data_IF_900683195139
#
_entry.id   IF_900683195139
#
_cell.length_a   1.000
_cell.length_b   1.000
_cell.length_c   1.000
_cell.angle_alpha   90.00
_cell.angle_beta   90.00
_cell.angle_gamma   90.00
#
_symmetry.space_group_name_H-M   'P 1'
#
loop_
_entity.id
_entity.type
_entity.pdbx_description
1 polymer ?
#
# COMPACT_ATOMS: atom_id res chain seq x y z
N UNK A 1 -12.60 -0.44 -20.60
CA UNK A 1 -12.24 -1.87 -20.39
C UNK A 1 -11.22 -2.16 -19.00
N UNK A 2 -11.87 -2.37 -17.84
CA UNK A 2 -10.59 -2.56 -16.96
C UNK A 2 -9.94 -3.33 -17.09
N UNK A 3 -8.76 -3.25 -17.42
CA UNK A 3 -7.39 -3.70 -17.82
C UNK A 3 -7.29 -5.07 -16.90
N UNK A 4 -7.83 -6.05 -17.36
CA UNK A 4 -7.79 -7.29 -16.91
C UNK A 4 -6.08 -8.28 -16.09
N UNK A 5 -5.12 -7.44 -17.16
CA UNK A 5 -3.68 -7.54 -16.76
C UNK A 5 -3.47 -7.31 -15.21
N UNK A 6 -4.08 -5.35 -15.08
CA UNK A 6 -3.47 -4.97 -13.70
C UNK A 6 -4.20 -6.12 -12.31
N UNK A 7 -5.86 -6.26 -12.76
CA UNK A 7 -6.26 -7.52 -11.90
C UNK A 7 -5.57 -8.77 -11.72
N UNK A 8 -4.90 -9.29 -12.61
CA UNK A 8 -4.31 -10.51 -12.65
C UNK A 8 -2.87 -10.13 -11.71
N UNK A 9 -2.19 -9.24 -12.03
CA UNK A 9 -1.34 -9.01 -11.15
C UNK A 9 -1.41 -8.45 -10.03
N UNK A 10 -2.54 -7.82 -9.66
CA UNK A 10 -2.91 -7.38 -8.55
C UNK A 10 -2.93 -9.23 -7.59
N UNK A 11 -3.93 -9.54 -8.18
CA UNK A 11 -4.39 -10.90 -7.67
C UNK A 11 -3.04 -12.08 -7.11
N UNK A 12 -1.90 -12.32 -8.03
CA UNK A 12 -1.16 -12.68 -7.77
C UNK A 12 0.07 -12.01 -6.71
N UNK A 13 0.41 -10.52 -7.01
CA UNK A 13 1.23 -9.60 -5.96
C UNK A 13 0.60 -10.25 -4.57
N UNK A 14 -0.61 -9.99 -4.34
CA UNK A 14 -1.31 -9.89 -2.83
C UNK A 14 -1.41 -12.09 -2.97
N UNK A 15 -1.89 -12.93 -3.00
CA UNK A 15 -1.29 -14.00 -3.38
C UNK A 15 -0.02 -14.76 -2.74
N UNK A 16 1.04 -14.02 -2.78
CA UNK A 16 2.66 -14.05 -2.79
C UNK A 16 2.61 -13.28 -1.65
N UNK A 17 2.27 -12.37 -1.43
CA UNK A 17 2.56 -11.32 -0.64
C UNK A 17 1.62 -11.85 1.01
N UNK A 18 0.45 -12.50 0.94
CA UNK A 18 -0.39 -12.58 2.05
C UNK A 18 0.61 -13.95 2.82
N UNK A 19 0.98 -14.84 1.83
CA UNK A 19 1.85 -16.15 2.76
C UNK A 19 2.77 -15.52 3.74
N UNK A 20 3.61 -14.84 3.61
CA UNK A 20 4.41 -14.12 4.35
C UNK A 20 4.08 -12.54 5.46
N UNK A 21 2.67 -12.26 4.92
CA UNK A 21 2.33 -10.79 5.67
C UNK A 21 0.94 -10.69 6.21
N UNK A 22 0.62 -12.03 6.45
CA UNK A 22 -0.97 -12.34 6.80
C UNK A 22 -0.96 -11.64 8.10
N UNK A 23 -0.07 -11.47 8.90
CA UNK A 23 -0.59 -10.83 10.44
C UNK A 23 -0.21 -9.53 10.33
N UNK A 24 0.63 -9.00 9.03
CA UNK A 24 0.81 -7.39 8.99
C UNK A 24 -0.48 -6.65 8.14
N UNK A 25 -1.20 -7.75 7.42
CA UNK A 25 -2.81 -7.33 6.63
C UNK A 25 -3.51 -7.57 7.44
N UNK A 26 -3.76 -7.84 8.66
CA UNK A 26 -4.69 -8.51 9.61
C UNK A 26 -4.76 -6.87 10.68
N UNK A 27 -3.42 -6.85 11.24
CA UNK A 27 -2.78 -5.48 11.79
C UNK A 27 -3.40 -4.47 10.95
N UNK A 28 -2.70 -4.20 10.06
CA UNK A 28 -3.16 -3.06 9.06
C UNK A 28 -4.47 -2.71 8.70
N UNK A 29 -5.47 -3.68 8.46
CA UNK A 29 -6.86 -3.51 8.02
C UNK A 29 -7.74 -3.17 9.62
N UNK A 30 -7.17 -3.74 11.08
CA UNK A 30 -7.67 -3.67 11.72
C UNK A 30 -7.50 -2.31 12.79
N UNK A 31 -6.17 -1.58 12.86
CA UNK A 31 -5.58 -0.54 12.74
C UNK A 31 -6.15 0.87 12.38
N UNK A 32 -6.33 0.58 10.88
CA UNK A 32 -6.42 1.68 10.13
C UNK A 32 -7.97 1.15 9.00
N UNK A 33 -9.30 1.22 9.79
CA UNK A 33 -10.24 0.76 8.87
C UNK A 33 -10.93 1.90 7.77
N UNK A 34 -10.54 3.05 8.12
CA UNK A 34 -10.93 4.21 7.33
C UNK A 34 -9.93 4.42 6.36
N UNK A 35 -8.84 3.01 5.89
CA UNK A 35 -8.25 3.38 4.55
C UNK A 35 -8.97 2.99 3.57
N UNK A 36 -9.04 3.12 2.46
CA UNK A 36 -9.51 2.92 1.08
C UNK A 36 -9.09 1.68 0.63
N UNK A 37 -9.47 0.60 -0.15
CA UNK A 37 -8.76 -0.26 -0.81
C UNK A 37 -7.64 0.80 -1.99
N UNK A 38 -7.70 1.10 -2.31
CA UNK A 38 -6.86 1.79 -3.32
C UNK A 38 -5.45 2.40 -2.08
N UNK A 39 -5.99 2.63 -1.35
CA UNK A 39 -4.84 2.71 -0.30
C UNK A 39 -3.98 2.37 0.60
N UNK A 40 -5.08 0.93 0.86
CA UNK A 40 -4.94 -0.29 1.54
C UNK A 40 -3.48 -1.14 0.43
N UNK A 41 -3.80 -1.28 -1.13
CA UNK A 41 -2.72 -1.56 -2.12
C UNK A 41 -1.42 -0.75 -1.87
N UNK A 42 -1.72 0.38 -2.00
CA UNK A 42 -0.36 1.39 -1.78
C UNK A 42 0.35 1.07 -0.39
N UNK A 43 -0.20 0.44 0.52
CA UNK A 43 0.77 -0.03 2.29
C UNK A 43 1.66 -0.74 1.54
N UNK A 44 0.63 -1.77 0.92
CA UNK A 44 0.89 -3.14 1.22
C UNK A 44 1.86 -3.34 -0.29
N UNK A 45 2.30 -2.46 -1.02
CA UNK A 45 3.17 -2.37 -1.77
C UNK A 45 4.53 -1.59 -1.37
N UNK A 46 4.19 -1.09 -0.77
CA UNK A 46 5.14 0.05 0.16
C UNK A 46 5.99 -0.78 1.20
N UNK A 47 5.26 -1.90 1.97
CA UNK A 47 5.95 -3.08 2.80
C UNK A 47 6.06 -3.64 2.39
N UNK A 48 6.35 -4.07 0.64
CA UNK A 48 6.92 -5.00 -0.03
C UNK A 48 8.05 -4.52 -0.70
N UNK A 49 8.47 -3.17 -0.05
CA UNK A 49 9.74 -2.37 -0.78
C UNK A 49 9.77 -1.99 -1.94
N UNK A 50 8.34 -1.87 -2.85
CA UNK A 50 8.11 -1.07 -3.91
C UNK A 50 8.65 -0.08 -3.50
N UNK A 51 9.00 1.04 -4.96
CA UNK A 51 9.49 2.09 -4.98
C UNK A 51 8.05 3.36 -5.31
N UNK A 52 7.90 4.26 -5.24
CA UNK A 52 6.58 5.00 -6.02
C UNK A 52 6.79 5.56 -7.47
N UNK A 53 7.63 4.94 -7.97
CA UNK A 53 7.45 4.41 -9.55
C UNK A 53 6.63 3.20 -9.89
N UNK A 54 7.41 2.28 -9.39
CA UNK A 54 6.91 0.85 -9.72
C UNK A 54 5.20 0.80 -8.70
N UNK A 55 4.81 1.48 -7.62
CA UNK A 55 3.54 1.05 -7.22
C UNK A 55 2.62 2.15 -8.78
N UNK A 56 3.11 3.30 -8.98
CA UNK A 56 2.76 3.72 -9.95
C UNK A 56 2.34 3.01 -11.23
N UNK A 57 3.28 2.58 -11.57
CA UNK A 57 3.40 1.23 -13.05
C UNK A 57 2.17 -0.38 -12.50
N UNK A 58 2.26 -0.39 -11.30
CA UNK A 58 1.45 -2.00 -10.50
C UNK A 58 -0.08 -1.30 -11.19
N UNK A 59 -0.13 -0.08 -10.24
CA UNK A 59 -1.58 0.64 -10.02
C UNK A 59 -2.28 1.19 -11.09
N UNK A 60 -1.28 1.45 -12.32
CA UNK A 60 -2.22 2.15 -13.83
C UNK A 60 -1.90 3.92 -12.72
N UNK A 61 -1.44 4.57 -12.28
CA UNK A 61 -1.25 5.72 -11.95
C UNK A 61 -0.07 6.64 -12.28
N UNK A 62 -0.26 7.64 -12.50
CA UNK A 62 1.09 8.67 -12.36
C UNK A 62 1.39 8.70 -10.84
N UNK A 63 3.08 9.07 -10.99
CA UNK A 63 3.85 9.03 -9.99
C UNK A 63 3.00 9.73 -8.39
N UNK A 64 2.61 11.12 -9.22
CA UNK A 64 1.78 12.41 -8.19
C UNK A 64 0.74 12.18 -7.68
N UNK A 65 -0.15 11.23 -8.34
CA UNK A 65 -0.75 10.33 -7.30
C UNK A 65 -0.37 9.07 -6.60
N UNK A 66 0.28 8.47 -6.49
CA UNK A 66 0.81 7.53 -5.69
C UNK A 66 1.47 8.79 -4.62
N UNK A 67 2.38 9.93 -4.75
CA UNK A 67 2.68 10.50 -3.82
C UNK A 67 1.52 11.23 -2.88
N UNK A 68 0.24 11.49 -3.66
CA UNK A 68 -1.03 12.24 -2.99
C UNK A 68 -1.45 11.02 -2.22
N UNK A 69 -1.37 9.69 -2.49
CA UNK A 69 -1.83 8.39 -1.63
C UNK A 69 -1.17 8.73 -0.62
N UNK A 70 -0.05 8.41 -0.83
CA UNK A 70 1.40 8.68 0.08
C UNK A 70 0.78 9.83 1.48
N UNK A 71 0.58 11.25 0.89
CA UNK A 71 -0.03 12.10 2.16
C UNK A 71 -0.91 12.03 2.45
N UNK A 72 -2.11 11.01 2.03
CA UNK A 72 -3.02 10.93 2.65
C UNK A 72 -3.45 10.14 3.27
N UNK A 73 -2.32 8.60 3.24
CA UNK A 73 -1.87 8.06 4.10
C UNK A 73 -1.53 8.18 5.22
N UNK A 74 -0.61 9.12 4.66
CA UNK A 74 0.30 9.88 6.56
C UNK A 74 -0.74 11.00 7.21
N UNK A 75 -2.11 10.94 6.19
CA UNK A 75 -2.57 12.17 7.20
C UNK A 75 -3.44 11.11 7.85
N UNK A 76 -4.32 10.27 7.24
CA UNK A 76 -4.97 9.41 8.27
C UNK A 76 -4.78 8.26 9.16
N UNK A 77 -3.55 8.09 8.79
CA UNK A 77 -2.49 7.26 9.95
C UNK A 77 -2.28 7.97 11.06
N UNK A 78 -2.49 9.55 11.22
CA UNK A 78 -1.80 10.75 11.74
C UNK A 78 -0.07 10.14 12.61
N UNK A 79 0.50 9.92 11.29
CA UNK A 79 1.82 10.18 11.45
C UNK A 79 2.69 11.65 12.04
N UNK A 80 3.40 11.94 12.49
CA UNK A 80 4.31 12.78 12.99
C UNK A 80 5.12 12.90 11.41
N UNK A 81 4.94 14.14 11.78
CA UNK A 81 6.09 14.73 9.98
C UNK A 81 7.46 14.45 9.70
N UNK A 82 8.20 13.69 10.81
CA UNK A 82 9.13 13.27 10.85
C UNK A 82 9.45 11.52 10.56
N UNK A 83 8.01 10.49 10.86
CA UNK A 83 7.53 9.31 10.76
C UNK A 83 7.68 9.01 9.24
N UNK A 84 8.49 8.52 8.45
CA UNK A 84 8.55 8.00 7.07
C UNK A 84 7.20 6.94 6.82
N UNK A 85 6.53 6.48 6.40
CA UNK A 85 5.05 5.86 5.99
C UNK A 85 5.76 4.52 5.87
N UNK A 86 6.73 3.88 5.06
CA UNK A 86 7.81 2.89 4.86
C UNK A 86 7.89 2.55 6.22
N UNK A 87 8.65 3.38 7.08
CA UNK A 87 9.22 2.67 8.32
C UNK A 87 7.87 2.50 9.22
N UNK A 88 6.96 3.04 9.09
CA UNK A 88 5.72 3.13 9.75
C UNK A 88 4.92 1.58 9.83
N UNK A 89 4.74 1.55 8.28
CA UNK A 89 4.50 0.14 7.69
C UNK A 89 5.39 -1.03 8.06
N UNK A 90 6.82 -1.08 8.01
CA UNK A 90 7.41 -1.65 8.28
C UNK A 90 7.68 -2.50 10.08
N UNK A 91 7.06 -1.65 11.04
CA UNK A 91 7.05 -1.47 12.24
C UNK A 91 5.56 -1.65 12.88
N UNK A 92 4.74 -2.26 11.45
CA UNK A 92 3.33 -2.89 12.00
C UNK A 92 3.62 -4.20 11.86
N UNK A 93 4.03 -5.09 12.69
CA UNK A 93 4.49 -7.02 13.20
C UNK A 93 5.83 -6.79 13.10
#
# INVERSE_FOLDING_TARGET
>A
MVNDKNQHNWITFLSNFESDNKDFIVALSSRHPELTKSQFQVCLYLRSGFDTKSIAEALDLSIRSVESHCYRIRKKLELHHNTNLGTYLYSIV
#
